data_IF_128310517300
#
_entry.id   IF_128310517300
#
_cell.length_a   1.000
_cell.length_b   1.000
_cell.length_c   1.000
_cell.angle_alpha   90.00
_cell.angle_beta   90.00
_cell.angle_gamma   90.00
#
_symmetry.space_group_name_H-M   'P 1'
#
loop_
_entity.id
_entity.type
_entity.pdbx_description
1 polymer ?
#
# COMPACT_ATOMS: atom_id res chain seq x y z
N UNK A 1 17.86 23.67 6.19
CA UNK A 1 17.52 22.10 5.96
C UNK A 1 18.66 21.23 6.44
N UNK A 2 19.10 21.03 7.84
CA UNK A 2 19.29 20.40 8.99
C UNK A 2 18.66 19.54 9.70
N UNK A 3 18.24 20.14 10.00
CA UNK A 3 16.55 19.94 11.16
C UNK A 3 15.96 18.61 10.46
N UNK A 4 15.76 18.56 9.19
CA UNK A 4 14.75 17.23 8.10
C UNK A 4 15.51 16.42 8.54
N UNK A 5 16.86 16.29 8.52
CA UNK A 5 17.80 14.84 8.78
C UNK A 5 17.90 14.66 9.74
N UNK A 6 18.04 15.41 11.21
CA UNK A 6 17.50 15.20 12.27
C UNK A 6 16.15 14.38 12.95
N UNK A 7 15.74 14.43 12.35
CA UNK A 7 14.10 14.28 12.28
C UNK A 7 13.90 13.05 11.92
N UNK A 8 14.39 12.82 10.69
CA UNK A 8 13.94 11.18 9.65
C UNK A 8 15.35 10.50 10.57
N UNK A 9 16.20 10.67 11.29
CA UNK A 9 17.30 10.24 12.09
C UNK A 9 16.46 9.78 13.73
N UNK A 10 16.55 10.87 14.56
CA UNK A 10 15.11 10.51 15.49
C UNK A 10 13.94 9.91 15.07
N UNK A 11 13.03 9.55 14.12
CA UNK A 11 12.01 8.58 13.67
C UNK A 11 12.61 6.96 13.40
N UNK A 12 14.03 6.76 12.66
CA UNK A 12 15.05 6.10 12.67
C UNK A 12 15.52 5.25 13.81
N UNK A 13 15.70 6.15 15.28
CA UNK A 13 16.13 6.23 16.79
C UNK A 13 15.25 5.23 17.06
N UNK A 14 14.48 4.25 16.98
CA UNK A 14 14.15 3.58 17.98
C UNK A 14 13.13 4.09 19.33
N UNK A 15 12.54 5.26 19.21
CA UNK A 15 11.18 5.87 19.86
C UNK A 15 10.36 4.13 20.05
N UNK A 16 10.12 3.72 21.07
CA UNK A 16 9.14 2.56 21.10
C UNK A 16 7.51 3.36 20.89
N UNK A 17 7.28 3.85 19.44
CA UNK A 17 6.05 4.16 19.27
C UNK A 17 5.17 2.86 19.52
N UNK A 18 3.87 3.23 20.27
CA UNK A 18 3.34 2.61 21.04
C UNK A 18 2.43 1.94 19.54
N UNK A 19 2.37 0.00 19.57
CA UNK A 19 2.58 -0.34 18.46
C UNK A 19 0.75 -0.08 17.90
N UNK A 20 -0.20 0.59 18.98
CA UNK A 20 -1.14 1.03 18.97
C UNK A 20 -1.40 2.23 17.83
N UNK A 21 -0.84 3.46 18.50
CA UNK A 21 -0.41 4.35 17.83
C UNK A 21 -0.49 4.59 16.13
N UNK A 22 0.57 3.62 15.81
CA UNK A 22 0.83 3.09 14.79
C UNK A 22 -0.28 2.40 13.77
N UNK A 23 -1.07 1.43 14.55
CA UNK A 23 -2.23 0.46 13.88
C UNK A 23 -3.52 1.92 13.83
N UNK A 24 -3.65 2.64 14.73
CA UNK A 24 -4.77 3.55 14.74
C UNK A 24 -4.44 4.56 13.46
N UNK A 25 -3.17 4.93 13.51
CA UNK A 25 -2.82 5.95 12.26
C UNK A 25 -2.88 5.03 10.69
N UNK A 26 -2.48 3.64 10.92
CA UNK A 26 -2.35 3.29 9.12
C UNK A 26 -3.79 2.79 9.26
N UNK A 27 -4.32 2.51 10.12
CA UNK A 27 -6.14 2.21 10.14
C UNK A 27 -6.76 3.69 9.84
N UNK A 28 -6.91 4.66 10.40
CA UNK A 28 -7.20 5.88 10.23
C UNK A 28 -6.68 6.58 8.56
N UNK A 29 -5.85 6.36 8.07
CA UNK A 29 -4.92 6.88 7.17
C UNK A 29 -5.87 5.82 6.25
N UNK A 30 -6.27 5.11 6.11
CA UNK A 30 -6.99 3.98 5.20
C UNK A 30 -8.37 4.25 5.06
N UNK A 31 -8.93 4.39 6.40
CA UNK A 31 -10.52 4.60 6.59
C UNK A 31 -10.99 6.08 5.63
N UNK A 32 -9.51 6.93 6.11
CA UNK A 32 -9.96 8.47 5.65
C UNK A 32 -9.56 8.64 4.15
N UNK A 33 -8.72 7.57 3.16
CA UNK A 33 -8.49 7.65 2.06
C UNK A 33 -10.18 7.37 1.37
N UNK A 34 -10.28 8.21 0.64
CA UNK A 34 -11.44 8.67 -0.53
C UNK A 34 -11.65 7.85 -1.78
N UNK A 35 -10.42 7.54 -1.93
CA UNK A 35 -10.42 6.71 -3.26
C UNK A 35 -10.92 5.47 -2.57
N UNK A 36 -10.23 4.63 -1.77
CA UNK A 36 -11.11 3.38 -1.24
C UNK A 36 -12.52 3.54 -1.00
N UNK A 37 -13.03 4.32 -0.41
CA UNK A 37 -14.40 4.44 -0.46
C UNK A 37 -14.93 4.67 -1.99
N UNK A 38 -14.55 5.12 -2.88
CA UNK A 38 -14.81 5.41 -3.75
C UNK A 38 -14.99 3.70 -4.74
N UNK A 39 -13.73 3.32 -4.85
CA UNK A 39 -13.82 1.99 -4.94
C UNK A 39 -14.38 0.67 -4.22
N UNK A 40 -14.78 0.79 -3.31
CA UNK A 40 -15.54 0.31 -3.00
C UNK A 40 -17.07 0.02 -3.06
N UNK A 41 -17.80 1.26 -3.01
CA UNK A 41 -18.84 2.11 -3.85
C UNK A 41 -19.18 1.64 -5.66
N UNK A 42 -18.46 1.44 -6.07
CA UNK A 42 -17.76 1.65 -7.58
C UNK A 42 -18.26 -0.01 -7.56
N UNK A 43 -17.42 -0.54 -6.94
CA UNK A 43 -16.95 -2.37 -7.54
C UNK A 43 -17.96 -3.10 -6.54
N UNK A 44 -18.20 -2.97 -5.28
CA UNK A 44 -18.98 -3.63 -4.54
C UNK A 44 -20.83 -4.06 -4.59
N UNK A 45 -21.40 -2.86 -5.40
CA UNK A 45 -23.20 -3.40 -5.53
C UNK A 45 -22.91 -3.89 -6.84
N UNK A 46 -21.89 -3.85 -7.84
CA UNK A 46 -21.90 -4.80 -8.98
C UNK A 46 -22.16 -6.47 -8.86
N UNK A 47 -21.70 -6.38 -7.55
CA UNK A 47 -21.31 -7.89 -7.64
C UNK A 47 -22.79 -8.49 -6.69
N UNK A 48 -23.62 -7.52 -5.74
CA UNK A 48 -24.93 -7.89 -5.50
C UNK A 48 -25.49 -8.09 -6.20
N UNK A 49 -26.60 -9.61 -5.59
CA UNK A 49 -28.40 -9.81 -6.01
C UNK A 49 -28.80 -8.86 -5.25
N UNK A 50 -29.37 -8.16 -6.47
CA UNK A 50 -30.78 -7.29 -5.61
C UNK A 50 -31.91 -7.70 -5.78
N UNK A 51 -32.07 -9.41 -5.66
CA UNK A 51 -33.43 -10.06 -5.92
C UNK A 51 -33.37 -10.58 -4.35
N UNK A 52 -32.37 -10.58 -4.07
CA UNK A 52 -31.85 -11.01 -1.97
C UNK A 52 -32.46 -9.93 -1.51
N UNK A 53 -33.54 -10.40 -0.47
CA UNK A 53 -33.72 -9.38 0.82
C UNK A 53 -32.70 -8.84 1.49
N UNK A 54 -31.47 -8.90 1.95
CA UNK A 54 -30.42 -8.64 2.49
C UNK A 54 -29.01 -7.80 1.76
N UNK A 55 -29.06 -7.05 1.19
CA UNK A 55 -28.20 -6.05 0.55
C UNK A 55 -27.15 -5.63 1.38
N UNK A 56 -27.42 -4.93 2.49
CA UNK A 56 -26.54 -4.96 3.17
C UNK A 56 -25.72 -5.96 3.79
N UNK A 57 -26.17 -7.41 4.27
CA UNK A 57 -25.47 -8.80 4.85
C UNK A 57 -23.96 -8.74 3.43
N UNK A 58 -24.90 -8.82 2.29
CA UNK A 58 -24.36 -8.99 1.03
C UNK A 58 -22.56 -8.21 0.92
N UNK A 59 -23.04 -7.25 1.46
CA UNK A 59 -21.93 -5.93 1.23
C UNK A 59 -21.31 -6.01 2.28
N UNK A 60 -21.19 -6.41 3.51
CA UNK A 60 -20.42 -6.82 4.61
C UNK A 60 -19.45 -7.73 4.42
N UNK A 61 -19.84 -8.96 3.86
CA UNK A 61 -19.43 -10.43 3.16
C UNK A 61 -18.35 -9.82 2.28
N UNK A 62 -18.98 -9.35 1.03
CA UNK A 62 -18.00 -9.27 0.01
C UNK A 62 -16.79 -8.23 0.71
N UNK A 63 -17.02 -7.45 1.45
CA UNK A 63 -16.09 -5.98 1.57
C UNK A 63 -14.56 -6.96 2.95
N UNK A 64 -15.57 -7.96 3.27
CA UNK A 64 -14.44 -8.98 4.55
C UNK A 64 -13.74 -9.63 3.51
N UNK A 65 -14.24 -10.35 2.55
CA UNK A 65 -13.72 -11.11 1.71
C UNK A 65 -12.54 -10.60 0.65
N UNK A 66 -12.98 -9.50 0.49
CA UNK A 66 -11.73 -8.26 -0.37
C UNK A 66 -10.85 -7.65 0.70
N UNK A 67 -11.24 -7.82 1.76
CA UNK A 67 -10.28 -7.32 2.94
C UNK A 67 -9.24 -8.49 3.33
N UNK A 68 -9.80 -9.24 3.38
CA UNK A 68 -8.65 -10.81 3.54
C UNK A 68 -8.23 -10.87 2.51
N UNK A 69 -8.32 -11.24 1.67
CA UNK A 69 -8.00 -11.53 0.57
C UNK A 69 -6.23 -10.29 0.08
N UNK A 70 -6.94 -8.88 0.05
CA UNK A 70 -5.92 -8.27 0.32
C UNK A 70 -4.70 -7.95 1.56
N UNK A 71 -5.26 -8.33 2.85
CA UNK A 71 -4.31 -8.41 4.23
C UNK A 71 -3.25 -9.90 3.27
N UNK A 72 -3.98 -10.86 2.89
CA UNK A 72 -2.88 -12.03 2.43
C UNK A 72 -1.94 -11.43 1.34
N UNK A 73 -2.23 -10.99 0.31
CA UNK A 73 -1.52 -10.51 -0.70
C UNK A 73 -0.34 -9.86 -0.27
N UNK A 74 -0.75 -8.36 1.01
CA UNK A 74 -0.13 -7.55 1.54
C UNK A 74 0.91 -7.96 2.67
N UNK A 75 0.59 -9.30 3.36
CA UNK A 75 1.53 -9.92 4.20
C UNK A 75 2.18 -10.45 3.64
N UNK A 76 2.64 -11.36 2.36
CA UNK A 76 2.80 -12.16 1.58
C UNK A 76 4.19 -10.85 0.34
N UNK A 77 3.82 -10.68 0.71
CA UNK A 77 4.30 -9.31 -0.05
C UNK A 77 5.51 -8.57 0.70
N UNK A 78 4.71 -8.53 1.98
CA UNK A 78 5.65 -7.87 3.48
C UNK A 78 6.54 -8.90 3.96
N UNK A 79 6.63 -10.44 3.61
CA UNK A 79 7.19 -10.64 4.32
C UNK A 79 8.45 -11.66 2.86
N UNK A 80 7.99 -11.07 1.85
CA UNK A 80 9.04 -11.90 0.23
C UNK A 80 9.55 -10.13 0.77
N UNK A 81 9.79 -9.47 0.97
CA UNK A 81 10.23 -7.79 1.13
C UNK A 81 11.11 -7.96 1.97
N UNK A 82 10.66 -8.38 3.60
CA UNK A 82 11.75 -8.93 4.33
C UNK A 82 12.80 -9.76 4.31
N UNK A 83 12.13 -11.15 3.57
CA UNK A 83 13.43 -11.92 3.18
C UNK A 83 14.32 -10.72 2.16
N UNK A 84 14.16 -10.45 1.32
CA UNK A 84 14.50 -9.94 -0.15
C UNK A 84 15.33 -8.84 0.76
N UNK A 85 14.77 -7.59 1.49
CA UNK A 85 15.67 -6.91 2.56
C UNK A 85 16.67 -7.48 2.79
N UNK A 86 16.72 -8.80 3.92
CA UNK A 86 17.81 -9.54 4.77
C UNK A 86 18.97 -9.51 3.53
N UNK A 87 18.34 -10.53 1.96
CA UNK A 87 19.70 -10.67 1.45
C UNK A 87 20.43 -9.73 0.91
N UNK A 88 19.62 -8.19 0.49
CA UNK A 88 20.12 -7.42 0.34
C UNK A 88 21.32 -6.64 0.68
N UNK A 89 20.30 -6.57 2.12
CA UNK A 89 22.09 -6.12 2.74
C UNK A 89 23.05 -6.77 2.92
N UNK A 90 23.10 -8.19 2.86
CA UNK A 90 24.35 -8.86 2.32
C UNK A 90 25.25 -8.59 0.91
N UNK A 91 24.45 -7.91 0.10
CA UNK A 91 25.23 -7.65 -1.25
C UNK A 91 24.72 -6.27 -1.78
N UNK A 92 26.14 -5.53 -1.49
CA UNK A 92 25.92 -3.96 -1.54
C UNK A 92 25.88 -4.09 -2.88
N UNK A 93 26.16 -4.88 -4.38
CA UNK A 93 25.79 -3.97 -5.43
C UNK A 93 24.14 -4.77 -5.97
N UNK A 94 23.85 -5.17 -5.51
CA UNK A 94 22.20 -5.35 -5.56
C UNK A 94 20.96 -4.81 -5.19
N UNK A 95 21.77 -3.79 -4.26
CA UNK A 95 20.79 -2.57 -4.14
C UNK A 95 21.30 -1.29 -4.76
N UNK A 96 21.71 -1.50 -5.09
CA UNK A 96 22.16 -0.33 -6.42
C UNK A 96 21.77 -0.55 -7.92
N UNK A 97 21.74 -2.18 -8.12
CA UNK A 97 20.77 -2.28 -9.26
C UNK A 97 19.41 -2.03 -9.57
N UNK A 98 18.67 -2.99 -7.91
CA UNK A 98 17.36 -2.47 -7.71
C UNK A 98 16.59 -0.87 -7.56
N UNK A 99 18.06 0.06 -7.47
CA UNK A 99 17.37 1.84 -7.78
C UNK A 99 17.32 2.12 -8.65
N UNK A 100 18.31 1.61 -9.40
CA UNK A 100 18.66 2.17 -11.00
C UNK A 100 17.45 1.94 -11.62
N UNK A 101 17.24 0.03 -11.35
CA UNK A 101 16.05 -0.46 -12.06
C UNK A 101 14.76 0.39 -12.15
N UNK A 102 13.92 0.26 -10.15
CA UNK A 102 13.21 1.17 -10.11
C UNK A 102 13.17 2.53 -10.48
N UNK A 103 14.39 3.16 -10.62
CA UNK A 103 14.38 4.44 -11.04
C UNK A 103 13.79 4.68 -12.53
N UNK A 104 14.33 3.68 -13.36
CA UNK A 104 14.09 3.52 -14.45
C UNK A 104 13.09 3.32 -15.30
N UNK A 105 12.09 2.09 -14.39
CA UNK A 105 10.67 2.17 -14.82
C UNK A 105 10.17 3.50 -14.64
N UNK A 106 10.42 4.07 -13.57
CA UNK A 106 9.50 5.13 -13.29
C UNK A 106 9.63 6.12 -13.85
N UNK A 107 11.08 6.89 -14.24
CA UNK A 107 11.13 7.65 -15.69
C UNK A 107 10.61 7.25 -16.82
N UNK A 108 10.58 6.18 -17.06
CA UNK A 108 9.64 5.14 -18.61
C UNK A 108 8.17 5.36 -18.30
N UNK A 109 7.17 5.07 -17.17
CA UNK A 109 6.33 5.27 -16.82
C UNK A 109 6.12 6.96 -17.12
N UNK A 110 6.96 7.99 -16.78
CA UNK A 110 6.51 9.29 -16.47
C UNK A 110 6.44 9.50 -18.06
N UNK A 111 7.68 9.29 -18.66
CA UNK A 111 7.25 9.99 -20.43
C UNK A 111 6.43 9.06 -21.06
N UNK A 112 6.18 7.83 -20.60
CA UNK A 112 4.79 7.42 -21.14
C UNK A 112 3.54 7.96 -21.01
N UNK A 113 3.23 8.46 -19.94
CA UNK A 113 2.35 9.02 -19.47
C UNK A 113 2.43 10.56 -19.96
N UNK A 114 3.08 11.11 -20.01
CA UNK A 114 3.39 12.73 -20.86
C UNK A 114 3.00 12.57 -22.16
N UNK A 115 3.11 11.72 -23.14
CA UNK A 115 2.85 11.10 -24.17
C UNK A 115 1.82 10.53 -24.40
N UNK A 116 0.89 10.09 -23.47
CA UNK A 116 -0.24 9.25 -23.18
C UNK A 116 -1.22 10.04 -22.87
N UNK A 117 -0.96 11.38 -22.14
CA UNK A 117 -2.17 12.47 -21.94
C UNK A 117 -2.36 13.37 -23.00
N UNK A 118 -1.83 13.34 -24.18
CA UNK A 118 -2.33 14.27 -25.14
C UNK A 118 -2.82 13.91 -26.64
N UNK A 119 -3.91 12.88 -25.73
CA UNK A 119 -5.12 12.29 -26.76
C UNK A 119 -6.24 12.21 -25.78
#
# INVERSE_FOLDING_TARGET
TILSREELIADASGEKTSLIKTFLQGTLTTLLNPKVAFFYLAFLPQFVDKAQANIPFQLLVLGLVFNITGLVVDASIALLASLLGTWLRGHVGAAKIIRWLTGGVFIGLGVRLAFSQRQ
#
